data_IF_939948005366
#
_entry.id   IF_939948005366
#
_cell.length_a   1.000
_cell.length_b   1.000
_cell.length_c   1.000
_cell.angle_alpha   90.00
_cell.angle_beta   90.00
_cell.angle_gamma   90.00
#
_symmetry.space_group_name_H-M   'P 1'
#
loop_
_entity.id
_entity.type
_entity.pdbx_description
1 polymer ?
#
# COMPACT_ATOMS: atom_id res chain seq x y z
N UNK A 1 -10.89 -23.07 -3.13
CA UNK A 1 -9.77 -21.74 -1.90
C UNK A 1 -8.88 -21.30 -2.82
N UNK A 2 -8.06 -21.36 -3.76
CA UNK A 2 -7.11 -20.45 -4.78
C UNK A 2 -7.97 -19.56 -4.99
N UNK A 3 -9.00 -19.75 -6.08
CA UNK A 3 -9.73 -19.21 -7.14
C UNK A 3 -10.55 -18.12 -5.53
N UNK A 4 -10.73 -17.91 -4.64
CA UNK A 4 -11.10 -17.06 -3.79
C UNK A 4 -10.11 -16.36 -3.68
N UNK A 5 -8.65 -16.88 -2.79
CA UNK A 5 -7.65 -15.60 -2.79
C UNK A 5 -8.15 -14.80 -3.87
N UNK A 6 -7.33 -15.67 -5.31
CA UNK A 6 -7.80 -14.35 -6.52
C UNK A 6 -8.69 -13.49 -6.60
N UNK A 7 -9.97 -13.78 -6.25
CA UNK A 7 -11.16 -13.41 -6.94
C UNK A 7 -11.34 -12.21 -5.50
N UNK A 8 -10.82 -12.36 -4.18
CA UNK A 8 -10.89 -11.30 -3.30
C UNK A 8 -9.83 -10.27 -3.11
N UNK A 9 -8.47 -10.49 -4.09
CA UNK A 9 -7.22 -9.87 -3.98
C UNK A 9 -7.54 -9.04 -5.18
N UNK A 10 -8.09 -9.31 -6.08
CA UNK A 10 -8.60 -8.44 -7.27
C UNK A 10 -9.04 -7.11 -6.71
N UNK A 11 -10.13 -7.94 -5.66
CA UNK A 11 -11.33 -6.89 -5.27
C UNK A 11 -10.82 -5.91 -4.28
N UNK A 12 -10.25 -6.47 -3.63
CA UNK A 12 -9.26 -5.58 -2.59
C UNK A 12 -8.24 -4.31 -3.14
N UNK A 13 -7.55 -5.04 -4.08
CA UNK A 13 -6.82 -4.01 -4.94
C UNK A 13 -7.47 -2.76 -5.65
N UNK A 14 -8.32 -3.30 -6.56
CA UNK A 14 -9.44 -2.01 -7.04
C UNK A 14 -9.91 -1.23 -6.07
N UNK A 15 -10.67 -1.68 -4.95
CA UNK A 15 -11.17 -1.03 -3.94
C UNK A 15 -9.31 0.15 -3.53
N UNK A 16 -8.98 -0.49 -2.96
CA UNK A 16 -7.69 0.73 -2.86
C UNK A 16 -7.21 1.93 -3.69
N UNK A 17 -6.62 1.07 -5.09
CA UNK A 17 -7.00 2.01 -5.82
C UNK A 17 -7.78 3.17 -6.18
N UNK A 18 -8.78 2.55 -6.45
CA UNK A 18 -9.88 3.64 -6.86
C UNK A 18 -10.16 4.32 -5.68
N UNK A 19 -9.91 4.32 -4.19
CA UNK A 19 -9.53 4.86 -3.01
C UNK A 19 -8.50 6.39 -3.24
N UNK A 20 -7.98 5.94 -3.53
CA UNK A 20 -6.49 6.81 -4.00
C UNK A 20 -7.00 7.57 -5.45
N UNK A 21 -7.28 7.15 -5.91
CA UNK A 21 -7.95 7.68 -6.98
C UNK A 21 -8.89 8.69 -6.71
N UNK A 22 -9.82 8.66 -5.90
CA UNK A 22 -10.76 9.52 -5.31
C UNK A 22 -10.05 10.75 -4.52
N UNK A 23 -9.28 10.57 -3.84
CA UNK A 23 -8.54 11.43 -3.11
C UNK A 23 -7.95 12.87 -4.23
N UNK A 24 -7.43 12.18 -5.71
CA UNK A 24 -7.03 13.12 -6.11
C UNK A 24 -5.98 13.35 -6.14
N UNK A 25 -5.15 13.05 -5.34
CA UNK A 25 -3.83 13.95 -4.61
C UNK A 25 -2.54 13.87 -5.85
N UNK A 26 -2.20 14.84 -6.34
CA UNK A 26 -1.04 15.08 -7.43
C UNK A 26 0.18 14.60 -7.01
N UNK A 27 1.12 14.03 -6.97
CA UNK A 27 2.71 13.60 -6.97
C UNK A 27 3.29 15.41 -6.57
N UNK A 28 3.12 16.14 -7.20
CA UNK A 28 3.65 17.88 -7.84
C UNK A 28 3.19 17.99 -6.21
N UNK A 29 2.07 18.46 -6.29
CA UNK A 29 1.38 18.75 -4.47
C UNK A 29 1.86 18.25 -3.17
N UNK A 30 3.04 17.09 -3.86
CA UNK A 30 3.49 17.04 -2.17
C UNK A 30 4.80 17.01 -2.04
N UNK A 31 4.79 17.83 -3.12
CA UNK A 31 6.39 17.90 -3.82
C UNK A 31 7.78 17.17 -4.29
N UNK A 32 7.19 16.31 -5.04
CA UNK A 32 7.48 15.19 -5.66
C UNK A 32 8.43 16.31 -6.59
N UNK A 33 9.34 16.22 -7.67
CA UNK A 33 10.32 17.02 -8.92
C UNK A 33 10.02 16.33 -9.54
N UNK A 34 10.04 16.68 -10.98
CA UNK A 34 10.19 15.96 -12.07
C UNK A 34 9.22 15.07 -12.59
N UNK A 35 7.90 15.21 -12.18
CA UNK A 35 6.30 14.06 -12.29
C UNK A 35 5.87 15.26 -12.67
N UNK A 36 4.96 14.81 -13.68
CA UNK A 36 3.60 15.35 -14.15
C UNK A 36 2.60 16.14 -13.11
N UNK A 37 2.36 17.36 -12.99
CA UNK A 37 1.75 17.90 -12.62
C UNK A 37 0.37 17.28 -11.98
N UNK A 38 -0.16 16.91 -12.98
CA UNK A 38 -2.02 15.99 -13.12
C UNK A 38 -1.36 14.60 -12.61
N UNK A 39 -0.14 13.80 -12.57
CA UNK A 39 -0.30 12.59 -11.84
C UNK A 39 -0.82 12.08 -10.73
N UNK A 40 -1.75 11.70 -10.83
CA UNK A 40 -2.29 11.30 -9.16
C UNK A 40 -1.66 9.70 -8.48
N UNK A 41 -1.64 9.69 -7.42
CA UNK A 41 -1.16 9.00 -6.73
C UNK A 41 -2.18 7.12 -6.81
N UNK A 42 -1.57 6.50 -7.72
CA UNK A 42 -2.65 5.28 -8.18
C UNK A 42 -1.86 4.02 -7.97
N UNK A 43 -0.60 4.39 -7.40
CA UNK A 43 0.01 2.73 -7.20
C UNK A 43 0.97 2.81 -5.70
N UNK A 44 0.96 1.40 -5.82
CA UNK A 44 2.08 1.64 -4.12
C UNK A 44 3.72 2.42 -4.56
N UNK A 45 3.89 2.27 -5.65
CA UNK A 45 5.47 3.21 -5.81
C UNK A 45 4.82 4.24 -5.74
N UNK A 46 4.06 4.90 -5.95
CA UNK A 46 3.70 6.21 -6.03
C UNK A 46 3.32 6.73 -4.80
N UNK A 47 2.51 5.93 -4.33
CA UNK A 47 2.43 5.81 -2.69
C UNK A 47 3.48 6.06 -1.70
N UNK A 48 4.52 5.36 -2.17
CA UNK A 48 5.69 4.94 -1.32
C UNK A 48 6.68 6.47 -1.55
N UNK A 49 6.69 7.12 -2.95
CA UNK A 49 7.74 8.20 -3.20
C UNK A 49 7.11 9.18 -2.33
N UNK A 50 5.42 8.93 -2.41
CA UNK A 50 4.76 10.48 -1.91
C UNK A 50 5.28 10.47 -0.31
N UNK A 51 4.81 9.02 0.29
CA UNK A 51 5.14 9.06 1.99
C UNK A 51 6.27 9.16 2.16
N UNK A 52 7.54 8.78 1.43
CA UNK A 52 8.99 9.39 1.57
C UNK A 52 8.73 10.92 1.68
N UNK A 53 8.51 11.60 0.37
CA UNK A 53 8.86 13.46 0.31
C UNK A 53 8.00 13.28 1.38
N UNK A 54 6.64 13.09 1.70
CA UNK A 54 6.44 13.94 3.16
C UNK A 54 6.71 13.77 4.32
N UNK A 55 6.96 12.53 4.94
CA UNK A 55 7.92 12.23 5.78
C UNK A 55 8.98 13.31 5.75
N UNK A 56 10.25 13.65 4.78
CA UNK A 56 11.30 14.56 4.30
C UNK A 56 11.06 15.18 4.85
N UNK A 57 9.94 16.31 4.55
CA UNK A 57 8.88 17.70 5.03
C UNK A 57 9.14 17.66 6.34
N UNK A 58 8.21 16.44 6.74
CA UNK A 58 8.11 16.46 8.31
C UNK A 58 9.48 16.50 9.07
N UNK A 59 10.29 16.20 8.83
CA UNK A 59 11.27 15.69 9.53
C UNK A 59 12.24 17.02 9.47
N UNK A 60 12.16 17.94 8.39
CA UNK A 60 12.58 19.38 7.97
C UNK A 60 11.76 20.24 9.16
N UNK A 61 10.46 19.93 9.65
CA UNK A 61 10.00 20.82 10.73
C UNK A 61 10.67 20.16 11.70
N UNK A 62 10.75 18.95 12.20
CA UNK A 62 11.16 18.32 13.26
C UNK A 62 11.73 16.83 13.19
N UNK A 63 12.78 16.42 13.98
CA UNK A 63 13.21 15.21 13.51
C UNK A 63 12.22 14.38 14.51
N UNK A 64 11.83 14.17 15.23
CA UNK A 64 10.81 13.83 15.98
C UNK A 64 9.54 14.35 16.56
N UNK A 65 8.29 13.71 16.58
CA UNK A 65 7.27 14.29 17.65
C UNK A 65 7.77 14.73 19.50
N UNK A 66 8.83 14.21 19.41
CA UNK A 66 9.37 14.50 20.70
C UNK A 66 9.81 15.73 21.14
N UNK A 67 10.93 15.86 19.79
CA UNK A 67 11.46 17.33 19.24
C UNK A 67 10.62 18.39 18.51
N UNK A 68 9.64 17.91 18.37
CA UNK A 68 8.49 18.86 18.07
C UNK A 68 7.64 19.95 19.15
N UNK A 69 7.33 18.71 20.08
CA UNK A 69 7.02 18.97 21.40
C UNK A 69 8.29 19.90 22.61
N UNK A 70 9.48 19.20 22.43
CA UNK A 70 10.26 19.51 23.34
C UNK A 70 9.72 19.07 24.55
N UNK A 71 9.38 19.75 25.80
CA UNK A 71 9.04 19.08 27.12
C UNK A 71 7.19 19.92 27.23
N UNK A 72 6.84 20.71 26.28
CA UNK A 72 5.29 20.92 26.00
C UNK A 72 4.44 20.11 25.66
N UNK A 73 3.20 19.80 25.21
CA UNK A 73 2.41 19.21 24.29
C UNK A 73 1.82 20.21 23.18
N UNK A 74 1.13 18.75 23.08
CA UNK A 74 0.98 19.66 21.48
C UNK A 74 -0.56 21.12 21.37
N UNK A 75 -0.57 21.70 20.44
CA UNK A 75 -0.86 23.10 20.66
C UNK A 75 -1.54 22.81 19.04
N UNK A 76 -2.79 22.90 18.79
CA UNK A 76 -3.69 23.55 17.31
C UNK A 76 -3.50 24.76 16.94
N UNK A 77 -3.17 25.81 17.80
CA UNK A 77 -3.00 27.28 17.19
C UNK A 77 -1.54 27.31 17.15
N UNK A 78 -0.80 26.33 16.76
CA UNK A 78 0.75 26.59 16.63
C UNK A 78 0.91 25.68 15.41
N UNK A 79 1.18 26.82 14.34
CA UNK A 79 1.39 26.36 12.97
C UNK A 79 2.22 25.08 12.31
N UNK A 80 3.04 25.03 13.30
CA UNK A 80 4.48 24.12 13.19
C UNK A 80 3.74 22.80 13.40
N UNK A 81 3.19 22.77 15.17
CA UNK A 81 2.24 21.69 15.52
C UNK A 81 1.04 21.36 14.33
N UNK A 82 0.53 22.28 13.94
CA UNK A 82 -0.57 21.61 13.21
C UNK A 82 -0.13 21.14 11.40
N UNK A 83 0.98 21.77 10.61
CA UNK A 83 1.47 21.09 9.60
C UNK A 83 2.25 19.74 9.80
N UNK A 84 3.05 19.30 11.18
CA UNK A 84 3.55 18.17 11.56
C UNK A 84 2.60 17.06 11.73
N UNK A 85 1.49 17.52 12.14
CA UNK A 85 0.39 16.52 12.35
C UNK A 85 -0.04 15.86 11.31
N UNK A 86 -0.74 17.08 10.50
CA UNK A 86 -0.86 16.91 9.16
C UNK A 86 -0.04 15.77 7.92
N UNK A 87 0.87 16.22 8.24
CA UNK A 87 2.35 15.38 7.49
C UNK A 87 2.00 14.02 8.02
N UNK A 88 2.36 13.49 9.37
CA UNK A 88 2.27 12.12 9.80
C UNK A 88 0.57 11.43 9.74
N UNK A 89 -0.10 12.19 9.86
CA UNK A 89 -1.19 10.98 8.77
C UNK A 89 -1.52 11.30 7.74
N UNK A 90 -0.84 11.79 6.58
CA UNK A 90 -0.87 11.77 5.08
C UNK A 90 0.24 10.80 4.92
N UNK A 91 1.57 10.74 5.93
CA UNK A 91 2.66 10.06 5.91
C UNK A 91 1.69 8.63 5.60
N UNK A 92 1.38 8.37 6.95
CA UNK A 92 0.73 6.76 7.42
C UNK A 92 -0.44 6.50 6.45
N UNK A 93 -1.16 7.47 5.99
CA UNK A 93 -2.09 6.88 4.85
C UNK A 93 -1.45 6.16 3.73
N UNK A 94 -0.81 7.23 3.25
CA UNK A 94 0.54 6.68 2.12
C UNK A 94 1.17 5.31 2.76
N UNK A 95 1.72 5.34 3.20
CA UNK A 95 2.03 3.69 3.40
C UNK A 95 1.42 2.81 3.88
N UNK A 96 -0.23 3.07 4.60
CA UNK A 96 -0.66 2.23 4.62
C UNK A 96 -1.69 1.56 2.90
N UNK A 97 -1.44 2.61 2.35
CA UNK A 97 -2.07 2.38 0.88
C UNK A 97 -0.82 1.57 0.01
N UNK A 98 0.44 1.62 0.50
CA UNK A 98 1.88 0.52 0.07
C UNK A 98 1.41 -0.57 0.89
N UNK A 99 1.33 -0.78 2.32
CA UNK A 99 1.27 -2.26 2.63
C UNK A 99 0.23 -2.61 2.54
N UNK A 100 -1.07 -2.17 1.77
CA UNK A 100 -2.55 -3.10 1.62
C UNK A 100 -2.28 -3.36 0.10
N UNK A 101 -1.65 -2.29 -0.88
CA UNK A 101 -1.15 -3.25 -2.09
C UNK A 101 -0.23 -4.16 -1.76
N UNK A 102 1.11 -4.39 -1.39
CA UNK A 102 1.65 -5.30 -0.79
C UNK A 102 0.83 -6.28 -0.07
N UNK A 103 -0.19 -6.57 0.68
CA UNK A 103 -0.64 -7.41 1.30
C UNK A 103 -1.59 -8.17 -0.06
N UNK A 104 -2.23 -7.61 -0.82
CA UNK A 104 -3.18 -7.86 -1.87
C UNK A 104 -1.54 -8.53 -3.23
N UNK A 105 -0.78 -8.05 -3.28
CA UNK A 105 -0.28 -8.95 -3.87
C UNK A 105 0.10 -10.26 -3.52
N UNK A 106 0.49 -10.82 -2.15
CA UNK A 106 0.98 -11.50 -1.09
C UNK A 106 -0.25 -12.60 -1.54
N UNK A 107 -1.53 -11.95 -1.11
CA UNK A 107 -2.60 -12.90 -1.63
C UNK A 107 -3.05 -13.66 -2.88
N UNK A 108 -2.97 -12.72 -3.58
CA UNK A 108 -3.11 -13.34 -5.19
C UNK A 108 -1.61 -14.29 -5.47
N UNK A 109 -0.63 -14.47 -4.89
CA UNK A 109 0.28 -15.30 -5.04
C UNK A 109 0.17 -16.33 -4.43
N UNK A 110 -0.36 -16.47 -3.40
CA UNK A 110 -0.73 -17.66 -2.49
C UNK A 110 -2.20 -17.76 -3.19
N UNK A 111 -3.33 -17.62 -3.62
CA UNK A 111 -3.87 -17.80 -4.33
C UNK A 111 -3.41 -18.93 -5.42
N UNK A 112 -2.58 -18.52 -6.44
CA UNK A 112 -1.75 -18.76 -7.86
C UNK A 112 -2.05 -19.85 -7.38
N UNK A 113 -0.67 -20.25 -6.64
CA UNK A 113 -0.04 -21.46 -5.85
C UNK A 113 -0.66 -22.52 -5.28
N UNK A 114 -1.99 -22.00 -4.97
CA UNK A 114 -3.33 -23.29 -4.51
C UNK A 114 -3.54 -24.11 -5.72
N UNK A 115 -3.54 -23.21 -6.75
CA UNK A 115 -4.54 -23.33 -8.13
C UNK A 115 -3.12 -24.25 -8.27
N UNK A 116 -1.65 -24.40 -8.71
CA UNK A 116 -0.91 -24.93 -9.42
C UNK A 116 -0.50 -26.35 -8.79
N UNK A 117 -0.54 -25.93 -7.36
CA UNK A 117 -0.67 -26.96 -6.39
C UNK A 117 -1.69 -27.90 -6.49
N UNK A 118 -2.61 -27.95 -6.25
CA UNK A 118 -4.40 -28.37 -6.70
C UNK A 118 -3.91 -29.21 -8.32
N UNK A 119 -3.89 -28.64 -9.15
CA UNK A 119 -3.42 -29.25 -10.61
C UNK A 119 -2.22 -30.18 -10.95
N UNK A 120 -0.89 -29.68 -9.76
CA UNK A 120 -0.27 -31.15 -10.00
C UNK A 120 -0.54 -32.36 -9.29
N UNK A 121 -1.39 -32.22 -8.11
CA UNK A 121 -1.94 -33.39 -7.55
C UNK A 121 -2.88 -34.40 -8.28
N UNK A 122 -3.78 -32.89 -8.56
CA UNK A 122 -4.33 -34.17 -9.20
C UNK A 122 -4.29 -34.76 -10.45
N UNK A 123 -2.92 -34.15 -11.43
CA UNK A 123 -2.31 -35.25 -12.45
C UNK A 123 -1.68 -36.37 -11.88
N UNK A 124 -1.18 -35.93 -10.65
CA UNK A 124 -0.24 -36.80 -9.95
C UNK A 124 -1.49 -38.50 -9.60
N UNK A 125 -2.34 -37.59 -9.09
CA UNK A 125 -3.41 -38.57 -8.57
C UNK A 125 -3.94 -39.65 -9.56
N UNK A 126 -4.91 -38.65 -11.00
CA UNK A 126 -4.90 -39.55 -11.80
C UNK A 126 -4.19 -40.62 -12.66
N UNK A 127 -2.52 -40.34 -12.52
CA UNK A 127 -1.98 -41.02 -13.17
C UNK A 127 -1.31 -42.42 -12.14
N UNK A 128 -1.56 -41.89 -11.34
CA UNK A 128 -1.84 -43.63 -10.38
C UNK A 128 -3.03 -43.98 -10.46
N UNK A 129 -3.82 -43.58 -10.29
CA UNK A 129 -5.36 -44.34 -10.86
C UNK A 129 -5.66 -45.37 -12.15
N UNK A 130 -5.26 -44.36 -12.89
CA UNK A 130 -4.84 -44.93 -13.92
C UNK A 130 -3.81 -46.52 -14.24
N UNK A 131 -2.72 -46.61 -13.04
CA UNK A 131 -1.65 -47.51 -13.55
C UNK A 131 -1.94 -48.30 -12.64
N UNK A 132 -2.91 -48.05 -11.14
CA UNK A 132 -3.61 -48.82 -10.44
C UNK A 132 -4.93 -49.88 -11.14
N UNK A 133 -5.61 -48.96 -12.21
CA UNK A 133 -6.69 -49.81 -12.61
C UNK A 133 -6.11 -50.59 -14.17
N UNK A 134 -4.87 -51.09 -14.79
CA UNK A 134 -4.14 -51.54 -15.49
C UNK A 134 -3.69 -52.79 -15.00
#
# INVERSE_FOLDING_TARGET
MGLAFIGQGLSKQTYIINAMKEEKVPLAALGVKGVDPTEIIDTAKEAEIAGNTVREHRHGIAASYKELLGTGKFDPTNPKHLTYSQAINLENYLFLGVAGLGLVTVVLASGGFMIVTALALGAIGFALLKIARA
#
